data_IF_792710041552
#
_entry.id   IF_792710041552
#
_cell.length_a   1.000
_cell.length_b   1.000
_cell.length_c   1.000
_cell.angle_alpha   90.00
_cell.angle_beta   90.00
_cell.angle_gamma   90.00
#
_symmetry.space_group_name_H-M   'P 1'
#
loop_
_entity.id
_entity.type
_entity.pdbx_description
1 polymer ?
#
# COMPACT_ATOMS: atom_id res chain seq x y z
N UNK A 1 -14.14 0.15 9.76
CA UNK A 1 -12.48 0.99 9.64
C UNK A 1 -12.20 0.27 8.22
N UNK A 2 -11.93 0.98 7.56
CA UNK A 2 -11.41 0.44 6.05
C UNK A 2 -9.80 0.25 6.32
N UNK A 3 -9.18 -0.17 5.24
CA UNK A 3 -7.45 0.02 5.51
C UNK A 3 -6.87 0.92 4.41
N UNK A 4 -5.82 1.02 4.75
CA UNK A 4 -4.75 2.23 4.52
C UNK A 4 -3.98 1.23 3.35
N UNK A 5 -3.77 1.44 1.94
CA UNK A 5 -3.08 0.33 1.28
C UNK A 5 -2.34 1.23 0.15
N UNK A 6 -1.06 1.34 -0.36
CA UNK A 6 -0.68 1.46 -1.34
C UNK A 6 0.41 0.09 -1.96
N UNK A 7 0.09 -0.34 -3.13
CA UNK A 7 0.52 -0.78 -3.39
C UNK A 7 1.06 -1.41 -5.06
N UNK A 8 2.31 -1.56 -5.48
CA UNK A 8 1.96 -1.81 -6.77
C UNK A 8 2.78 -3.42 -7.06
N UNK A 9 1.94 -4.24 -8.04
CA UNK A 9 2.40 -4.89 -8.36
C UNK A 9 2.98 -5.82 -9.68
N UNK A 10 3.92 -6.02 -10.32
CA UNK A 10 4.24 -6.64 -11.25
C UNK A 10 4.03 -8.00 -11.59
N UNK A 11 3.33 -8.77 -12.67
CA UNK A 11 2.58 -9.66 -12.64
C UNK A 11 2.94 -10.43 -13.84
N UNK A 12 3.99 -11.38 -14.22
CA UNK A 12 4.32 -12.04 -15.64
C UNK A 12 4.19 -13.46 -15.48
N UNK A 13 2.93 -13.66 -14.64
CA UNK A 13 2.11 -15.33 -14.39
C UNK A 13 0.91 -15.16 -14.50
N UNK A 14 0.07 -16.20 -15.24
CA UNK A 14 -0.80 -16.40 -15.85
C UNK A 14 -1.84 -16.35 -14.61
N UNK A 15 -1.41 -16.85 -13.43
CA UNK A 15 -2.62 -16.77 -12.16
C UNK A 15 -1.82 -16.46 -10.82
N UNK A 16 -2.14 -15.39 -10.64
CA UNK A 16 -1.51 -14.95 -9.82
C UNK A 16 -1.52 -14.81 -8.14
N UNK A 17 -3.27 -15.14 -8.06
CA UNK A 17 -3.68 -15.62 -6.98
C UNK A 17 -3.28 -17.45 -6.26
N UNK A 18 -3.09 -17.87 -7.38
CA UNK A 18 -2.55 -19.68 -7.12
C UNK A 18 -1.60 -19.50 -6.41
N UNK A 19 -0.22 -18.47 -6.99
CA UNK A 19 1.11 -18.19 -6.02
C UNK A 19 0.52 -17.86 -4.85
N UNK A 20 0.03 -17.18 -4.95
CA UNK A 20 -0.03 -16.33 -3.41
C UNK A 20 -0.69 -17.33 -2.49
N UNK A 21 -1.96 -17.97 -2.97
CA UNK A 21 -1.82 -18.84 -1.77
C UNK A 21 -0.79 -19.81 -1.58
N UNK A 22 0.09 -20.04 -2.26
CA UNK A 22 1.77 -20.91 -1.52
C UNK A 22 2.28 -20.60 -1.68
N UNK A 23 2.87 -19.18 -1.80
CA UNK A 23 3.60 -18.67 -1.62
C UNK A 23 4.64 -18.95 -0.58
N UNK A 24 6.10 -19.58 -0.32
CA UNK A 24 7.00 -19.16 0.92
C UNK A 24 7.39 -17.89 1.37
N UNK A 25 8.77 -17.84 1.97
CA UNK A 25 9.65 -16.72 1.98
C UNK A 25 9.63 -16.01 0.33
N UNK A 26 10.10 -14.56 0.36
CA UNK A 26 10.43 -14.00 -1.10
C UNK A 26 12.10 -14.38 -1.64
N UNK A 27 12.48 -13.98 -2.45
CA UNK A 27 13.69 -14.15 -2.72
C UNK A 27 14.50 -12.77 -2.13
N UNK A 28 15.33 -12.94 -1.44
CA UNK A 28 15.59 -11.89 -0.73
C UNK A 28 17.06 -11.32 -1.25
N UNK A 29 17.73 -11.74 -2.48
CA UNK A 29 18.27 -11.07 -3.42
C UNK A 29 17.58 -10.55 -4.75
N UNK A 30 16.79 -10.93 -5.03
CA UNK A 30 15.94 -10.08 -5.91
C UNK A 30 15.20 -8.79 -5.49
N UNK A 31 14.44 -9.08 -4.26
CA UNK A 31 14.05 -7.86 -3.78
C UNK A 31 14.71 -6.60 -2.89
N UNK A 32 16.28 -7.12 -2.81
CA UNK A 32 16.93 -7.06 -2.21
C UNK A 32 17.35 -5.37 -3.49
N UNK A 33 17.59 -6.19 -4.40
CA UNK A 33 17.83 -5.14 -5.76
C UNK A 33 17.35 -3.97 -5.67
N UNK A 34 15.98 -4.69 -6.45
CA UNK A 34 14.89 -3.87 -6.17
C UNK A 34 14.80 -2.51 -5.15
N UNK A 35 14.91 -2.77 -3.91
CA UNK A 35 14.90 -2.08 -3.05
C UNK A 35 16.12 -0.87 -2.95
N UNK A 36 17.48 -1.21 -3.37
CA UNK A 36 18.51 -0.80 -3.51
C UNK A 36 18.34 0.54 -4.66
N UNK A 37 17.98 0.05 -5.65
CA UNK A 37 17.08 0.63 -6.80
C UNK A 37 16.04 2.41 -6.29
N UNK A 38 15.26 1.52 -5.43
CA UNK A 38 14.60 2.57 -4.94
C UNK A 38 15.10 3.60 -3.99
N UNK A 39 15.93 3.22 -3.19
CA UNK A 39 16.72 3.98 -1.87
C UNK A 39 17.61 4.58 -2.92
N UNK A 40 18.38 4.36 -4.13
CA UNK A 40 19.55 4.95 -4.24
C UNK A 40 20.79 4.27 -3.64
N UNK A 41 21.07 3.28 -2.57
CA UNK A 41 21.92 2.92 -1.71
C UNK A 41 21.75 1.84 -1.15
N UNK A 42 23.12 0.57 -0.50
CA UNK A 42 22.89 -0.50 -0.06
C UNK A 42 21.89 -0.04 0.82
N UNK A 43 20.85 -1.75 1.70
CA UNK A 43 19.85 -1.50 2.48
C UNK A 43 19.85 -2.96 3.24
N UNK A 44 19.45 -2.86 4.26
CA UNK A 44 19.04 -3.89 5.46
C UNK A 44 18.05 -4.21 5.34
N UNK A 45 17.51 -5.55 5.12
CA UNK A 45 16.17 -6.24 5.06
C UNK A 45 15.95 -6.84 6.46
N UNK A 46 14.23 -6.82 6.87
CA UNK A 46 13.92 -7.88 7.98
C UNK A 46 12.50 -8.06 7.39
N UNK A 47 11.93 -9.57 7.64
CA UNK A 47 10.90 -9.83 7.29
C UNK A 47 9.79 -8.94 7.83
N UNK A 48 8.67 -8.81 7.17
CA UNK A 48 7.25 -8.27 7.20
C UNK A 48 6.50 -9.28 6.98
N UNK A 49 4.84 -8.75 6.98
CA UNK A 49 3.57 -8.58 6.76
C UNK A 49 3.14 -7.56 5.26
N UNK A 50 2.73 -8.71 4.30
CA UNK A 50 1.81 -7.56 3.59
C UNK A 50 1.17 -6.48 4.22
N UNK A 51 0.52 -7.06 4.69
CA UNK A 51 -1.21 -6.38 5.56
C UNK A 51 -0.43 -4.87 6.36
N UNK A 52 0.89 -5.59 7.41
CA UNK A 52 1.60 -4.07 7.35
C UNK A 52 2.42 -2.99 6.34
N UNK A 53 3.00 -3.82 5.77
CA UNK A 53 3.79 -3.15 4.52
C UNK A 53 2.47 -1.99 3.35
N UNK A 54 1.54 -2.66 3.45
CA UNK A 54 0.31 -1.80 2.79
C UNK A 54 0.45 -0.50 3.27
N UNK A 55 0.70 -0.12 4.62
CA UNK A 55 0.99 1.59 5.33
C UNK A 55 2.48 1.77 4.68
N UNK A 56 3.08 2.03 4.49
CA UNK A 56 4.50 2.00 4.44
C UNK A 56 5.05 3.54 5.00
N UNK A 57 6.24 2.67 6.24
CA UNK A 57 6.54 3.71 7.05
C UNK A 57 7.49 4.90 5.83
N UNK A 58 7.66 6.11 6.63
CA UNK A 58 8.81 7.28 5.79
C UNK A 58 10.20 6.91 5.36
N UNK A 59 10.60 6.55 4.44
CA UNK A 59 11.72 5.77 4.56
C UNK A 59 12.33 4.54 4.27
N UNK A 60 10.97 3.63 4.42
CA UNK A 60 11.11 2.33 4.04
C UNK A 60 10.84 2.00 3.13
N UNK A 61 11.02 0.79 2.15
CA UNK A 61 10.61 0.53 1.05
C UNK A 61 10.36 -1.28 1.09
N UNK A 62 9.06 -1.56 0.91
CA UNK A 62 8.84 -3.12 1.69
C UNK A 62 8.65 -4.02 -0.08
N UNK A 63 9.38 -4.94 -0.14
CA UNK A 63 9.61 -6.06 -1.30
C UNK A 63 9.37 -7.35 -0.86
N UNK A 64 8.51 -7.96 -2.09
CA UNK A 64 8.85 -8.99 -2.29
C UNK A 64 8.93 -10.15 -3.51
N UNK A 65 9.81 -10.48 -4.11
CA UNK A 65 10.10 -11.07 -5.36
C UNK A 65 9.79 -13.17 -5.16
N UNK A 66 8.49 -13.56 -5.71
CA UNK A 66 8.63 -15.25 -6.02
C UNK A 66 8.48 -15.45 -7.58
N UNK A 67 9.41 -15.04 -8.48
CA UNK A 67 9.70 -15.15 -10.17
C UNK A 67 8.26 -15.19 -10.72
N UNK A 68 8.36 -14.39 -11.60
CA UNK A 68 7.14 -13.58 -12.07
C UNK A 68 6.59 -13.19 -11.59
N UNK A 69 6.63 -12.60 -9.88
CA UNK A 69 5.23 -11.84 -9.18
C UNK A 69 6.26 -11.49 -8.42
N UNK A 70 6.09 -9.75 -8.41
CA UNK A 70 6.60 -9.03 -7.12
C UNK A 70 5.61 -7.81 -6.90
N UNK A 71 5.84 -8.04 -5.79
CA UNK A 71 5.29 -6.56 -5.28
C UNK A 71 6.14 -5.20 -4.58
N UNK A 72 5.91 -4.40 -4.68
CA UNK A 72 6.71 -3.24 -3.73
C UNK A 72 5.64 -1.85 -3.36
N UNK A 73 5.77 -1.97 -2.31
CA UNK A 73 5.07 -0.73 -1.17
C UNK A 73 5.88 0.39 -0.87
N UNK A 74 5.53 2.14 -1.39
CA UNK A 74 6.77 2.81 -0.22
C UNK A 74 5.37 3.84 -0.37
N UNK A 75 5.69 5.03 0.20
CA UNK A 75 5.27 6.11 0.69
C UNK A 75 5.02 6.61 -0.80
N UNK A 76 6.37 6.74 -2.06
CA UNK A 76 5.53 7.61 -3.16
C UNK A 76 4.76 7.08 -4.17
N UNK A 77 4.33 5.79 -3.59
CA UNK A 77 2.88 5.09 -4.98
C UNK A 77 1.76 5.58 -4.41
N UNK A 78 1.95 6.62 -3.16
CA UNK A 78 0.44 7.34 -2.79
C UNK A 78 0.13 8.61 -3.71
N UNK A 79 -0.51 8.49 -4.70
CA UNK A 79 -0.92 9.30 -5.81
C UNK A 79 -2.90 9.42 -5.50
N UNK A 80 -3.26 10.83 -5.58
CA UNK A 80 -4.69 10.90 -6.38
C UNK A 80 -4.87 10.31 -7.29
N UNK A 81 -4.25 10.48 -8.25
CA UNK A 81 -4.45 9.87 -10.06
C UNK A 81 -3.63 8.78 -9.66
N UNK A 82 -3.79 7.40 -9.79
CA UNK A 82 -3.20 6.20 -10.42
C UNK A 82 -2.40 6.76 -12.20
N UNK A 83 -2.92 7.54 -12.61
CA UNK A 83 -2.28 8.13 -14.17
C UNK A 83 -1.03 8.88 -14.23
N UNK A 84 -1.00 9.64 -13.03
CA UNK A 84 0.08 10.52 -12.89
C UNK A 84 1.63 10.03 -12.10
N UNK A 85 0.90 8.93 -11.82
CA UNK A 85 2.24 7.95 -10.99
C UNK A 85 3.30 8.18 -11.78
N UNK A 86 4.73 8.50 -11.16
CA UNK A 86 5.80 8.46 -11.98
C UNK A 86 6.48 7.14 -12.67
N UNK A 87 6.50 7.43 -13.73
CA UNK A 87 7.17 6.38 -14.41
C UNK A 87 8.16 5.65 -13.73
N UNK A 88 9.52 6.09 -13.54
CA UNK A 88 10.33 5.37 -12.58
C UNK A 88 9.09 4.29 -11.92
N UNK A 89 7.99 4.42 -11.44
CA UNK A 89 7.28 3.37 -10.85
C UNK A 89 7.02 2.55 -11.65
N UNK A 90 6.46 2.75 -12.70
CA UNK A 90 5.43 1.92 -13.56
C UNK A 90 6.73 0.91 -14.34
N UNK A 91 8.32 1.01 -14.68
CA UNK A 91 9.32 0.55 -14.98
C UNK A 91 10.11 -0.06 -13.93
N UNK A 92 10.16 0.16 -12.68
CA UNK A 92 10.98 -0.30 -11.67
C UNK A 92 11.18 -2.03 -12.24
N UNK A 93 10.24 -2.73 -12.25
CA UNK A 93 10.61 -4.34 -12.61
C UNK A 93 9.62 -4.45 -14.17
N UNK A 94 10.48 -5.27 -15.22
CA UNK A 94 9.86 -5.64 -16.31
C UNK A 94 8.72 -6.65 -16.28
N UNK A 95 7.52 -6.30 -16.62
CA UNK A 95 6.29 -7.53 -16.23
C UNK A 95 5.16 -7.61 -17.60
N UNK A 96 4.60 -8.21 -17.80
CA UNK A 96 3.53 -8.30 -18.66
C UNK A 96 2.19 -7.25 -18.08
N UNK A 97 1.84 -7.59 -16.88
CA UNK A 97 1.12 -6.82 -16.15
C UNK A 97 1.92 -6.03 -15.28
N UNK A 98 1.36 -4.90 -14.96
CA UNK A 98 1.48 -3.96 -13.41
C UNK A 98 0.40 -3.55 -12.46
N UNK A 99 0.07 -3.61 -11.63
CA UNK A 99 -1.26 -3.20 -11.21
C UNK A 99 -1.36 -2.41 -9.82
N UNK A 100 -1.47 -0.94 -9.59
CA UNK A 100 -1.38 -0.28 -8.17
C UNK A 100 -2.73 -0.13 -7.77
N UNK A 101 -2.60 -0.67 -6.74
CA UNK A 101 -3.61 0.04 -5.81
C UNK A 101 -3.58 1.21 -4.62
N UNK A 102 -4.19 2.33 -4.68
CA UNK A 102 -4.53 3.09 -3.94
C UNK A 102 -5.95 2.87 -3.07
N UNK A 103 -5.72 2.96 -1.47
CA UNK A 103 -6.57 3.31 -0.29
C UNK A 103 -6.11 3.94 0.33
N UNK A 104 -7.19 5.08 0.93
CA UNK A 104 -6.92 6.15 1.77
C UNK A 104 -8.00 6.37 2.64
N UNK A 105 -8.64 5.60 3.85
CA UNK A 105 -9.61 6.07 4.20
C UNK A 105 -9.67 7.07 5.29
N UNK A 106 -8.90 7.86 5.14
CA UNK A 106 -9.26 9.50 6.07
C UNK A 106 -9.57 10.52 5.20
N UNK A 107 -9.26 9.99 3.60
CA UNK A 107 -9.66 10.88 2.63
C UNK A 107 -10.90 10.16 1.84
N UNK A 108 -11.41 9.08 2.29
CA UNK A 108 -12.07 8.08 1.66
C UNK A 108 -11.67 8.19 -0.11
N UNK A 109 -10.30 7.84 -0.11
CA UNK A 109 -10.07 7.76 -1.61
C UNK A 109 -9.82 6.55 -1.83
N UNK A 110 -10.22 5.99 -3.08
CA UNK A 110 -9.95 4.17 -3.55
C UNK A 110 -9.64 4.80 -5.32
N UNK A 111 -8.39 4.12 -5.44
CA UNK A 111 -7.77 3.98 -6.78
C UNK A 111 -7.62 2.68 -7.32
N UNK A 112 -6.96 2.48 -8.52
CA UNK A 112 -6.58 1.54 -8.99
C UNK A 112 -5.91 1.68 -10.68
N UNK A 113 -4.90 1.25 -10.54
CA UNK A 113 -4.44 1.36 -12.14
C UNK A 113 -4.18 0.27 -12.64
N UNK A 114 -4.22 -0.22 -14.00
CA UNK A 114 -3.37 -1.51 -14.83
C UNK A 114 -2.69 -0.89 -16.09
N UNK A 115 -1.57 -1.33 -16.18
CA UNK A 115 -0.94 -0.93 -17.31
C UNK A 115 -0.55 -2.77 -17.57
N UNK A 116 -0.15 -3.04 -19.15
CA UNK A 116 -0.43 -3.88 -19.84
C UNK A 116 0.81 -3.80 -21.03
N UNK A 117 1.85 -4.94 -20.88
CA UNK A 117 2.74 -4.20 -22.03
C UNK A 117 3.35 -3.26 -22.05
N UNK A 118 3.66 -2.46 -20.59
CA UNK A 118 3.80 -1.13 -20.56
C UNK A 118 2.76 -0.06 -20.72
N UNK A 119 1.42 -0.42 -21.10
CA UNK A 119 0.35 0.65 -21.89
C UNK A 119 -0.69 0.82 -20.60
N UNK A 120 -0.81 1.87 -20.66
CA UNK A 120 -1.96 2.11 -19.66
C UNK A 120 -3.33 1.56 -20.31
N UNK A 121 -4.17 0.71 -19.48
CA UNK A 121 -4.93 0.03 -19.63
C UNK A 121 -6.59 0.32 -19.02
N UNK A 122 -6.61 0.28 -17.67
CA UNK A 122 -7.47 1.38 -17.22
C UNK A 122 -6.72 1.87 -15.37
N UNK A 123 -7.74 3.35 -15.71
CA UNK A 123 -7.05 4.23 -14.27
C UNK A 123 -8.40 4.29 -13.91
N UNK A 124 -8.40 4.36 -12.42
CA UNK A 124 -9.93 4.79 -11.58
C UNK A 124 -9.24 5.72 -10.41
N UNK A 125 -9.71 6.96 -9.95
CA UNK A 125 -9.73 7.15 -8.83
C UNK A 125 -11.43 8.18 -8.52
N UNK A 126 -11.49 7.68 -7.26
CA UNK A 126 -12.18 8.74 -6.46
C UNK A 126 -12.75 8.85 -5.18
N UNK A 127 -13.36 9.97 -4.84
CA UNK A 127 -13.78 10.05 -3.73
C UNK A 127 -15.46 9.61 -3.72
N UNK A 128 -16.29 9.46 -2.38
CA UNK A 128 -17.51 9.08 -2.84
C UNK A 128 -18.75 10.03 -3.45
N UNK A 129 -18.01 11.43 -3.85
CA UNK A 129 -19.30 12.43 -4.50
C UNK A 129 -18.40 13.10 -5.57
N UNK A 130 -17.25 12.49 -6.19
CA UNK A 130 -16.68 12.82 -6.74
C UNK A 130 -15.54 11.59 -7.49
N UNK A 131 -15.50 11.35 -9.15
CA UNK A 131 -14.51 11.18 -9.50
C UNK A 131 -13.40 11.90 -10.38
N UNK A 132 -12.07 11.67 -9.81
CA UNK A 132 -11.09 12.50 -9.97
C UNK A 132 -10.12 11.74 -11.23
N UNK A 133 -10.41 10.26 -11.59
CA UNK A 133 -10.30 10.23 -13.04
C UNK A 133 -11.05 8.84 -13.11
N UNK A 134 -11.29 8.29 -14.90
CA UNK A 134 -12.00 7.34 -15.17
C UNK A 134 -11.51 6.98 -16.18
N UNK A 135 -10.55 6.42 -16.99
CA UNK A 135 -9.66 6.51 -17.78
C UNK A 135 -9.55 4.77 -18.29
N UNK A 136 -9.65 4.60 -19.49
CA UNK A 136 -9.66 3.33 -20.26
C UNK A 136 -10.79 2.44 -19.90
N UNK A 137 -10.89 1.20 -20.46
CA UNK A 137 -12.22 0.26 -20.80
C UNK A 137 -12.54 -0.37 -19.29
N UNK A 138 -13.96 -0.47 -18.62
CA UNK A 138 -14.34 -0.55 -17.55
C UNK A 138 -14.01 -2.40 -17.78
N UNK A 139 -13.25 -2.93 -16.50
CA UNK A 139 -13.08 -4.33 -16.17
C UNK A 139 -14.63 -5.04 -15.68
N UNK A 140 -14.93 -6.40 -16.21
CA UNK A 140 -16.05 -6.61 -15.91
C UNK A 140 -16.53 -6.74 -14.70
N UNK A 141 -15.37 -6.94 -13.47
CA UNK A 141 -15.95 -6.39 -12.15
C UNK A 141 -16.76 -5.31 -11.75
N UNK A 142 -16.36 -4.12 -12.81
CA UNK A 142 -17.05 -3.07 -12.02
C UNK A 142 -18.93 -2.67 -12.68
N UNK A 143 -19.21 -4.37 -13.09
CA UNK A 143 -20.23 -3.57 -13.44
C UNK A 143 -21.42 -3.44 -12.25
N UNK A 144 -21.47 -4.79 -11.57
CA UNK A 144 -22.30 -4.67 -10.06
C UNK A 144 -22.59 -3.34 -9.33
N UNK A 145 -21.20 -2.96 -9.23
CA UNK A 145 -20.70 -1.27 -8.56
C UNK A 145 -21.43 -0.25 -9.74
N UNK A 146 -21.05 -0.50 -10.71
CA UNK A 146 -21.95 0.70 -12.07
C UNK A 146 -23.83 0.56 -11.48
N UNK A 147 -23.87 -0.60 -11.41
CA UNK A 147 -25.43 -1.25 -11.53
C UNK A 147 -26.08 -0.53 -10.13
N UNK A 148 -25.28 -0.18 -9.20
CA UNK A 148 -25.63 0.05 -7.87
C UNK A 148 -26.10 -0.97 -6.96
N UNK A 149 -25.18 -2.30 -6.77
CA UNK A 149 -25.43 -3.53 -6.15
C UNK A 149 -24.86 -3.31 -5.09
N UNK A 150 -23.45 -2.23 -4.81
CA UNK A 150 -22.59 -2.51 -3.98
C UNK A 150 -22.76 -0.93 -3.01
N UNK A 151 -24.25 -0.85 -2.62
CA UNK A 151 -24.25 0.89 -1.92
C UNK A 151 -23.66 1.59 -0.93
N UNK A 152 -23.43 2.59 -0.50
CA UNK A 152 -22.55 3.50 0.55
C UNK A 152 -23.69 3.25 1.22
N UNK A 153 -22.99 2.43 2.36
CA UNK A 153 -23.17 2.58 3.72
C UNK A 153 -24.01 4.16 4.66
N UNK A 154 -25.04 4.65 5.07
CA UNK A 154 -25.21 6.18 5.75
C UNK A 154 -25.30 5.74 6.65
N UNK A 155 -24.73 6.83 7.91
CA UNK A 155 -25.05 6.54 9.39
C UNK A 155 -26.60 6.90 9.23
N UNK A 156 -27.10 6.82 10.39
CA UNK A 156 -28.60 7.13 11.16
C UNK A 156 -28.91 8.54 10.84
N UNK A 157 -29.74 8.97 10.27
CA UNK A 157 -29.78 10.27 10.13
C UNK A 157 -29.41 11.42 8.83
N UNK A 158 -28.42 10.43 8.19
CA UNK A 158 -27.44 11.09 7.44
C UNK A 158 -28.51 11.19 5.87
N UNK A 159 -28.65 12.30 5.05
CA UNK A 159 -29.59 12.06 3.93
C UNK A 159 -27.81 11.88 2.79
N UNK A 160 -28.05 11.07 1.84
CA UNK A 160 -27.73 10.59 1.04
C UNK A 160 -27.44 11.99 -0.26
N UNK A 161 -26.36 11.74 -0.90
CA UNK A 161 -25.99 13.27 -1.44
C UNK A 161 -26.08 12.81 -2.69
N UNK A 162 -27.35 13.45 -3.38
CA UNK A 162 -27.76 13.30 -4.70
C UNK A 162 -26.41 12.87 -5.96
N UNK A 163 -25.41 13.67 -5.78
CA UNK A 163 -24.02 13.35 -6.16
C UNK A 163 -22.84 12.03 -5.93
N UNK A 164 -23.52 11.61 -5.17
CA UNK A 164 -22.55 10.22 -4.46
C UNK A 164 -22.56 9.15 -5.90
N UNK A 165 -21.16 8.65 -5.44
CA UNK A 165 -21.33 7.48 -6.50
C UNK A 165 -22.39 6.22 -6.01
N UNK A 166 -22.80 5.24 -6.58
CA UNK A 166 -23.20 3.92 -6.55
C UNK A 166 -22.83 3.13 -5.46
N UNK A 167 -21.97 3.79 -4.98
CA UNK A 167 -20.56 2.29 -4.23
C UNK A 167 -19.26 3.57 -3.24
N UNK A 168 -18.82 2.60 -2.85
CA UNK A 168 -17.76 3.51 -2.07
C UNK A 168 -16.30 3.05 -2.63
N UNK A 169 -15.46 4.32 -2.94
CA UNK A 169 -14.57 4.04 -4.27
C UNK A 169 -13.03 3.05 -3.58
N UNK A 170 -13.45 3.15 -2.04
CA UNK A 170 -12.49 2.02 -1.55
C UNK A 170 -12.98 0.84 -1.96
N UNK A 171 -14.19 0.34 -1.77
CA UNK A 171 -14.17 -0.84 -1.58
C UNK A 171 -14.16 -1.54 -3.25
N UNK A 172 -14.54 -0.56 -4.20
CA UNK A 172 -14.16 -0.36 -5.54
C UNK A 172 -12.99 -0.88 -5.97
N UNK A 173 -12.29 -0.13 -5.60
CA UNK A 173 -10.19 -0.35 -5.68
C UNK A 173 -9.83 -1.38 -5.23
N UNK A 174 -10.54 -2.00 -3.80
CA UNK A 174 -9.85 -3.61 -3.50
C UNK A 174 -10.46 -4.42 -3.95
N UNK A 175 -11.94 -4.14 -4.48
CA UNK A 175 -12.45 -5.57 -5.19
C UNK A 175 -11.54 -5.77 -6.49
N UNK A 176 -10.74 -4.36 -7.67
CA UNK A 176 -9.85 -4.70 -8.42
C UNK A 176 -8.68 -5.43 -7.97
N UNK A 177 -8.19 -5.50 -7.06
CA UNK A 177 -7.20 -5.68 -6.19
C UNK A 177 -7.53 -7.63 -5.85
N UNK A 178 -8.58 -7.52 -5.39
CA UNK A 178 -9.15 -9.05 -5.16
C UNK A 178 -9.30 -9.37 -6.29
N UNK A 179 -9.79 -9.28 -7.80
CA UNK A 179 -9.66 -9.80 -8.86
C UNK A 179 -8.49 -9.69 -9.29
N UNK A 180 -7.54 -8.98 -9.46
CA UNK A 180 -5.93 -9.00 -9.89
C UNK A 180 -5.29 -10.35 -9.00
N UNK A 181 -5.18 -10.43 -8.24
CA UNK A 181 -4.85 -11.18 -6.51
C UNK A 181 -5.22 -11.92 -5.61
N UNK A 182 -6.42 -12.28 -5.97
CA UNK A 182 -6.89 -12.66 -4.99
C UNK A 182 -7.65 -12.58 -3.05
N UNK A 183 -7.02 -11.27 -2.77
CA UNK A 183 -7.65 -10.68 -1.62
C UNK A 183 -7.98 -9.20 -0.84
N UNK A 184 -8.26 -8.60 -0.24
CA UNK A 184 -8.78 -7.40 0.14
C UNK A 184 -7.97 -7.05 1.29
N UNK A 185 -7.57 -5.79 1.33
CA UNK A 185 -6.88 -5.31 3.20
C UNK A 185 -8.10 -4.92 3.92
N UNK A 186 -9.31 -4.57 3.73
CA UNK A 186 -10.41 -4.40 4.46
C UNK A 186 -11.50 -5.40 4.99
N UNK A 187 -11.15 -5.65 6.32
CA UNK A 187 -11.55 -6.64 6.90
C UNK A 187 -13.55 -6.59 7.35
N UNK A 188 -14.60 -7.55 7.57
CA UNK A 188 -14.10 -9.08 7.06
C UNK A 188 -13.20 -9.44 5.37
N UNK A 189 -12.66 -10.25 5.82
CA UNK A 189 -12.10 -10.81 4.26
C UNK A 189 -13.26 -12.17 4.32
N UNK A 190 -13.85 -11.98 3.05
CA UNK A 190 -14.20 -12.93 2.26
C UNK A 190 -13.67 -14.63 2.47
N UNK A 191 -14.35 -16.10 2.03
CA UNK A 191 -13.77 -16.88 2.66
C UNK A 191 -13.26 -17.67 1.38
N UNK A 192 -13.17 -17.12 0.07
CA UNK A 192 -12.20 -17.12 -0.60
C UNK A 192 -11.06 -16.36 -0.41
N UNK A 193 -10.80 -15.44 -0.15
CA UNK A 193 -9.93 -14.05 -0.13
C UNK A 193 -8.71 -14.73 0.27
N UNK A 194 -7.35 -14.46 0.27
CA UNK A 194 -6.18 -14.51 0.81
C UNK A 194 -6.38 -13.40 1.79
N UNK A 195 -5.34 -14.00 3.11
CA UNK A 195 -5.25 -13.05 3.97
C UNK A 195 -3.68 -12.15 3.76
N UNK A 196 -3.75 -11.05 3.30
CA UNK A 196 -2.14 -10.27 3.07
C UNK A 196 -1.51 -10.08 4.41
N UNK A 197 -2.07 -11.06 5.70
CA UNK A 197 -1.27 -11.25 7.16
C UNK A 197 -0.14 -11.99 7.13
N UNK A 198 -0.80 -12.76 5.98
CA UNK A 198 0.17 -14.22 5.53
C UNK A 198 1.13 -13.98 4.49
N UNK A 199 0.61 -13.23 3.50
CA UNK A 199 1.76 -12.46 2.44
C UNK A 199 3.05 -12.10 3.49
N UNK A 200 4.26 -13.04 2.89
CA UNK A 200 5.39 -12.24 3.70
C UNK A 200 5.98 -11.03 2.64
N UNK A 201 6.67 -9.88 3.28
CA UNK A 201 7.27 -9.13 2.12
C UNK A 201 8.94 -8.71 3.24
N UNK A 202 9.59 -8.07 2.53
CA UNK A 202 11.06 -7.65 3.16
C UNK A 202 10.53 -6.09 3.57
N UNK A 203 10.90 -5.48 4.82
CA UNK A 203 11.33 -4.10 4.74
C UNK A 203 12.57 -4.06 5.12
N UNK A 204 12.98 -3.17 3.88
CA UNK A 204 13.98 -2.59 3.46
C UNK A 204 14.03 -1.23 4.04
N UNK A 205 15.70 -0.81 4.86
CA UNK A 205 16.05 0.45 5.16
C UNK A 205 17.46 0.42 4.59
N UNK A 206 17.63 2.09 4.49
CA UNK A 206 19.25 2.29 4.04
C UNK A 206 20.04 1.87 4.92
N UNK A 207 21.14 1.26 4.76
CA UNK A 207 22.15 0.77 6.21
C UNK A 207 22.80 2.12 6.59
N UNK A 208 23.37 2.89 5.85
CA UNK A 208 23.33 4.20 6.23
C UNK A 208 22.75 4.73 7.38
N UNK A 209 21.88 4.35 7.32
CA UNK A 209 20.53 5.04 8.64
C UNK A 209 20.34 3.71 10.21
N UNK A 210 21.86 2.89 9.77
CA UNK A 210 21.53 1.57 10.76
C UNK A 210 22.71 2.06 11.91
N UNK A 211 22.48 2.52 12.79
CA UNK A 211 23.84 3.29 13.87
C UNK A 211 24.81 1.91 14.05
N UNK A 212 26.15 2.03 13.14
CA UNK A 212 27.00 1.24 13.69
C UNK A 212 27.38 0.76 15.13
N UNK A 213 27.30 -0.57 15.36
CA UNK A 213 27.14 -1.23 16.47
C UNK A 213 28.74 -1.05 16.60
N UNK A 214 28.87 0.05 17.83
CA UNK A 214 30.08 0.36 18.14
C UNK A 214 30.90 -0.90 18.58
N UNK A 215 31.72 -1.41 18.54
CA UNK A 215 32.59 -2.38 18.86
C UNK A 215 32.59 -2.28 20.25
N UNK A 216 32.50 -3.81 20.80
CA UNK A 216 32.05 -3.51 22.46
C UNK A 216 33.38 -3.13 22.33
N UNK A 217 33.47 -1.40 23.53
CA UNK A 217 34.20 -1.17 23.71
C UNK A 217 34.44 -1.76 25.18
N UNK A 218 35.48 -2.44 25.36
CA UNK A 218 36.30 -3.00 26.98
C UNK A 218 36.24 -1.82 27.43
N UNK A 219 35.58 -2.45 28.83
CA UNK A 219 35.39 -1.70 29.61
C UNK A 219 36.18 -1.49 31.18
N UNK A 220 37.52 -0.69 30.09
CA UNK A 220 38.34 -0.02 31.13
C UNK A 220 37.66 1.13 32.08
N UNK A 221 37.67 0.38 33.23
CA UNK A 221 37.03 0.85 34.95
C UNK A 221 37.83 2.20 35.05
N UNK A 222 37.69 3.08 35.31
CA UNK A 222 38.10 4.57 35.38
C UNK A 222 37.38 5.32 36.54
N UNK A 223 37.11 5.73 37.87
CA UNK A 223 36.81 6.42 38.92
C UNK A 223 35.88 7.26 38.62
N UNK A 224 35.31 7.75 39.47
CA UNK A 224 34.36 8.98 39.64
C UNK A 224 34.04 10.19 38.74
N UNK A 225 33.13 10.97 38.73
CA UNK A 225 32.22 11.62 38.25
C UNK A 225 30.66 11.30 38.07
N UNK A 226 29.67 12.26 39.18
CA UNK A 226 28.95 12.60 39.27
C UNK A 226 27.66 12.53 37.86
N UNK A 227 26.76 11.94 38.27
CA UNK A 227 25.07 12.13 37.07
C UNK A 227 24.74 13.66 37.01
N UNK A 228 24.21 13.96 35.93
CA UNK A 228 23.60 15.21 35.75
C UNK A 228 22.45 14.58 34.74
N UNK A 229 21.03 15.23 35.17
CA UNK A 229 19.75 15.31 35.02
C UNK A 229 19.20 15.66 33.85
N UNK A 230 18.61 14.78 33.11
CA UNK A 230 18.01 15.07 31.79
C UNK A 230 17.12 16.27 31.58
N UNK A 231 17.42 17.33 30.32
CA UNK A 231 16.45 18.16 30.38
C UNK A 231 15.68 18.14 29.53
N UNK A 232 14.03 18.41 29.52
CA UNK A 232 12.85 17.75 28.92
C UNK A 232 12.96 19.36 28.16
N UNK A 233 12.32 19.00 27.07
CA UNK A 233 11.99 20.03 26.03
C UNK A 233 10.44 19.14 25.31
N UNK A 234 9.69 20.19 24.97
CA UNK A 234 8.18 19.66 24.63
C UNK A 234 8.36 19.92 23.27
N UNK A 235 7.47 19.29 22.69
CA UNK A 235 6.97 19.37 21.23
C UNK A 235 5.66 20.87 21.48
N UNK A 236 5.55 21.68 20.45
CA UNK A 236 4.29 22.32 20.20
C UNK A 236 3.36 21.42 18.90
N UNK A 237 2.50 20.84 19.64
CA UNK A 237 0.81 20.78 18.93
C UNK A 237 1.30 21.18 17.38
N UNK A 238 0.16 20.27 16.64
CA UNK A 238 -0.17 19.99 15.36
C UNK A 238 -1.93 19.85 15.53
N UNK A 239 -2.47 20.70 15.49
CA UNK A 239 -4.25 20.91 15.83
C UNK A 239 -4.84 20.82 13.82
N UNK A 240 -6.14 20.12 13.92
CA UNK A 240 -6.95 20.14 13.32
C UNK A 240 -6.90 19.54 11.99
N UNK A 241 -7.23 18.47 11.75
CA UNK A 241 -7.95 17.38 10.72
C UNK A 241 -9.07 17.15 10.88
N UNK A 242 -10.26 17.58 11.13
CA UNK A 242 -11.93 16.89 11.27
C UNK A 242 -12.89 17.62 10.39
N UNK A 243 -13.01 16.34 9.41
CA UNK A 243 -14.37 17.00 8.62
C UNK A 243 -14.47 15.42 7.59
N UNK A 244 -13.79 14.71 7.53
CA UNK A 244 -14.45 13.67 7.18
C UNK A 244 -14.47 12.60 7.34
N UNK A 245 -14.79 12.32 8.79
CA UNK A 245 -15.14 11.36 9.44
C UNK A 245 -16.70 11.33 10.06
N UNK A 246 -17.33 12.81 9.73
CA UNK A 246 -18.68 12.71 10.29
C UNK A 246 -19.64 12.31 9.53
N UNK A 247 -19.50 11.51 7.83
CA UNK A 247 -20.33 11.22 6.79
C UNK A 247 -20.90 9.72 6.32
N UNK A 248 -19.51 8.82 6.62
CA UNK A 248 -19.33 7.86 6.46
C UNK A 248 -19.35 7.01 7.71
N UNK A 249 -20.21 6.05 8.14
CA UNK A 249 -20.11 5.20 9.40
C UNK A 249 -19.10 4.00 9.45
N UNK A 250 -17.88 4.45 9.90
CA UNK A 250 -16.46 2.95 9.78
C UNK A 250 -16.64 3.18 11.02
#
# INVERSE_FOLDING_TARGET
MGATAATLWFIDVAEPKGILAIVGRPDEAASRAIAEQVLGEPVLGRPESLARAADPLPGHVYVAAWGGLTVVTHAGLRVDRPSELDEFWWNLVPAHRAFLLNADPERAVGGFAVRIDGAPKRSFAAHPVDILEDEGLPELFEGPFWAGEHPLTYAEGVTPDPRALPFHPMEFAEQANREALGFRFTHPLAPTDLDPARIQVIDFVPASGVPEQAPPQAQTAGPDGAPQPPVEQQDPGYEDRGKVRSFFGF
#
